data_IF_085488037329
#
_entry.id   IF_085488037329
#
_cell.length_a   1.000
_cell.length_b   1.000
_cell.length_c   1.000
_cell.angle_alpha   90.00
_cell.angle_beta   90.00
_cell.angle_gamma   90.00
#
_symmetry.space_group_name_H-M   'P 1'
#
loop_
_entity.id
_entity.type
_entity.pdbx_description
1 polymer ?
#
# COMPACT_ATOMS: atom_id res chain seq x y z
N UNK A 1 2.81 11.82 -51.22
CA UNK A 1 1.46 11.15 -51.28
C UNK A 1 0.86 10.38 -49.91
N UNK A 2 0.77 10.62 -48.80
CA UNK A 2 -0.05 9.84 -47.49
C UNK A 2 -0.08 10.47 -46.91
N UNK A 3 -1.48 11.40 -46.58
CA UNK A 3 -1.69 12.03 -45.52
C UNK A 3 -2.68 11.53 -44.52
N UNK A 4 -1.87 11.65 -43.30
CA UNK A 4 -2.55 11.06 -42.16
C UNK A 4 -3.31 12.28 -41.32
N UNK A 5 -4.66 11.67 -41.15
CA UNK A 5 -5.52 12.41 -40.55
C UNK A 5 -5.32 12.51 -39.05
N UNK A 6 -5.37 13.46 -38.62
CA UNK A 6 -5.34 13.36 -37.15
C UNK A 6 -6.96 13.56 -36.99
N UNK A 7 -7.36 12.79 -35.76
CA UNK A 7 -8.23 12.81 -35.02
C UNK A 7 -8.37 13.41 -33.78
N UNK A 8 -9.16 14.47 -33.66
CA UNK A 8 -9.33 15.85 -32.63
C UNK A 8 -10.33 14.96 -32.18
N UNK A 9 -10.48 14.66 -30.62
CA UNK A 9 -11.50 14.88 -29.70
C UNK A 9 -11.76 15.58 -28.89
N UNK A 10 -12.65 16.14 -29.46
CA UNK A 10 -13.07 17.67 -28.67
C UNK A 10 -13.41 17.09 -27.30
N UNK A 11 -12.69 17.65 -26.20
CA UNK A 11 -13.43 17.85 -24.74
C UNK A 11 -13.70 18.83 -24.80
N UNK A 12 -15.22 19.40 -24.45
CA UNK A 12 -16.09 21.15 -24.07
C UNK A 12 -15.99 20.93 -23.02
N UNK A 13 -14.92 21.30 -21.85
CA UNK A 13 -15.22 21.61 -20.60
C UNK A 13 -15.52 23.02 -20.83
N UNK A 14 -16.86 23.58 -20.69
CA UNK A 14 -17.12 24.50 -20.46
C UNK A 14 -17.42 24.62 -18.98
N UNK A 15 -16.35 25.42 -18.80
CA UNK A 15 -16.22 26.52 -17.42
C UNK A 15 -16.98 27.63 -17.33
N UNK A 16 -18.29 27.60 -16.22
CA UNK A 16 -19.35 28.52 -16.27
C UNK A 16 -18.47 29.54 -15.79
N UNK A 17 -18.20 31.20 -16.63
CA UNK A 17 -17.60 32.19 -15.73
C UNK A 17 -19.06 32.72 -15.12
N UNK A 18 -19.14 32.66 -13.84
CA UNK A 18 -20.18 33.22 -12.83
C UNK A 18 -19.84 34.89 -13.10
N UNK A 19 -20.43 35.67 -13.47
CA UNK A 19 -20.63 36.95 -13.43
C UNK A 19 -21.03 37.62 -12.72
N UNK A 20 -20.59 38.19 -11.48
CA UNK A 20 -20.80 38.64 -9.99
C UNK A 20 -21.81 40.02 -10.48
N UNK A 21 -22.95 39.70 -10.05
CA UNK A 21 -23.56 41.05 -9.79
C UNK A 21 -23.58 41.82 -8.46
N UNK A 22 -23.00 42.96 -8.56
CA UNK A 22 -23.35 43.96 -7.34
C UNK A 22 -24.58 44.64 -7.27
N UNK A 23 -25.10 43.93 -6.07
CA UNK A 23 -25.65 45.40 -4.91
C UNK A 23 -26.92 44.14 -4.05
N UNK A 24 -26.43 45.05 -2.82
CA UNK A 24 -27.30 45.12 -1.42
C UNK A 24 -27.67 43.53 -1.28
N UNK A 25 -27.60 43.42 -0.01
CA UNK A 25 -28.42 43.40 1.35
C UNK A 25 -29.28 41.87 1.32
N UNK A 26 -28.72 40.67 1.55
CA UNK A 26 -29.44 39.64 1.92
C UNK A 26 -28.92 38.63 2.81
N UNK A 27 -29.16 38.38 4.04
CA UNK A 27 -28.37 37.86 5.03
C UNK A 27 -28.48 35.98 4.72
N UNK A 28 -27.31 36.11 3.81
CA UNK A 28 -26.51 34.85 3.59
C UNK A 28 -26.49 33.75 4.40
N UNK A 29 -26.83 32.73 5.11
CA UNK A 29 -26.39 32.28 6.36
C UNK A 29 -25.06 31.36 5.19
N UNK A 30 -23.75 31.57 5.61
CA UNK A 30 -22.26 31.16 5.14
C UNK A 30 -22.94 29.70 5.14
N UNK A 31 -22.30 29.70 3.50
CA UNK A 31 -22.38 28.22 3.31
C UNK A 31 -21.24 27.78 4.07
N UNK A 32 -22.18 26.00 4.87
CA UNK A 32 -21.09 24.97 5.73
C UNK A 32 -19.30 24.90 4.20
N UNK A 33 -18.54 24.69 5.27
CA UNK A 33 -17.13 25.37 4.32
C UNK A 33 -17.36 23.83 4.25
N UNK A 34 -17.17 22.77 3.35
CA UNK A 34 -17.53 21.42 3.28
C UNK A 34 -15.86 20.80 3.03
N UNK A 35 -15.18 20.91 4.25
CA UNK A 35 -13.85 20.94 4.13
C UNK A 35 -13.23 19.96 3.51
N UNK A 36 -13.26 19.95 2.06
CA UNK A 36 -12.68 18.73 1.19
C UNK A 36 -11.52 18.47 1.90
N UNK A 37 -11.21 17.14 2.27
CA UNK A 37 -10.19 16.56 3.24
C UNK A 37 -9.06 15.77 2.09
N UNK A 38 -7.73 16.53 2.14
CA UNK A 38 -7.37 16.08 0.90
C UNK A 38 -6.26 14.58 1.38
N UNK A 39 -6.33 13.89 0.60
CA UNK A 39 -5.73 12.30 0.80
C UNK A 39 -4.63 12.45 -0.37
N UNK A 40 -3.66 12.63 0.25
CA UNK A 40 -1.99 12.50 -0.79
C UNK A 40 -1.82 10.79 -1.49
N UNK A 41 -1.90 10.73 -2.49
CA UNK A 41 -1.56 9.76 -3.54
C UNK A 41 0.03 8.58 -3.20
N UNK A 42 0.22 7.66 -2.69
CA UNK A 42 1.71 7.38 -2.84
C UNK A 42 1.76 6.50 -3.73
N UNK A 43 2.98 7.06 -4.57
CA UNK A 43 3.92 6.24 -5.54
C UNK A 43 5.66 5.62 -5.24
N UNK A 44 5.67 4.58 -5.37
CA UNK A 44 6.80 4.10 -5.99
C UNK A 44 7.28 3.12 -6.77
N UNK A 45 8.36 3.52 -7.21
CA UNK A 45 9.68 2.75 -7.99
C UNK A 45 10.28 1.36 -6.74
N UNK A 46 10.79 0.42 -8.21
CA UNK A 46 11.58 -0.88 -7.43
C UNK A 46 12.71 -1.14 -8.57
N UNK A 47 13.17 -1.80 -8.21
CA UNK A 47 14.54 -2.31 -9.07
C UNK A 47 15.32 -3.70 -8.72
N UNK A 48 15.46 -4.52 -9.20
CA UNK A 48 16.07 -5.96 -8.56
C UNK A 48 17.27 -6.11 -9.78
N UNK A 49 18.31 -6.52 -9.07
CA UNK A 49 19.44 -7.20 -10.07
C UNK A 49 20.28 -8.58 -9.39
N UNK A 50 20.25 -9.63 -9.94
CA UNK A 50 21.12 -10.51 -9.44
C UNK A 50 22.90 -10.51 -9.80
N UNK A 51 23.21 -9.56 -10.22
CA UNK A 51 24.12 -8.74 -10.87
C UNK A 51 25.49 -9.54 -10.80
N UNK A 52 26.44 -10.45 -10.29
CA UNK A 52 27.37 -11.03 -10.13
C UNK A 52 26.92 -12.75 -9.55
N UNK A 53 25.94 -13.18 -9.06
CA UNK A 53 25.68 -14.12 -8.67
C UNK A 53 24.83 -14.97 -9.50
N UNK A 54 24.77 -16.28 -9.82
CA UNK A 54 24.68 -17.08 -10.18
C UNK A 54 23.01 -17.51 -9.93
N UNK A 55 21.80 -16.65 -9.01
CA UNK A 55 20.61 -17.47 -8.80
C UNK A 55 20.44 -15.36 -8.35
N UNK A 56 19.20 -15.09 -8.38
CA UNK A 56 18.71 -14.20 -7.78
C UNK A 56 17.44 -14.86 -6.64
N UNK A 57 18.28 -14.35 -5.59
CA UNK A 57 17.28 -15.11 -3.84
C UNK A 57 16.57 -14.05 -3.36
N UNK A 58 16.89 -12.33 -3.99
CA UNK A 58 15.99 -11.72 -3.27
C UNK A 58 14.30 -11.69 -4.00
N UNK A 59 13.37 -11.09 -2.97
CA UNK A 59 12.15 -11.05 -2.97
C UNK A 59 11.73 -9.33 -2.53
N UNK A 60 10.92 -9.13 -3.30
CA UNK A 60 9.73 -7.54 -2.73
C UNK A 60 8.73 -7.56 -2.67
N UNK A 61 7.74 -7.02 -1.82
CA UNK A 61 6.72 -6.20 -2.22
C UNK A 61 6.37 -4.93 -2.60
N UNK A 62 5.79 -4.22 -3.39
CA UNK A 62 5.78 -2.98 -3.56
C UNK A 62 4.05 -2.68 -3.46
N UNK A 63 3.25 -2.21 -2.54
CA UNK A 63 1.55 -2.08 -2.89
C UNK A 63 1.77 -0.47 -2.56
N UNK A 64 1.26 0.57 -3.36
CA UNK A 64 0.73 2.01 -2.73
C UNK A 64 -0.50 2.09 -2.46
N UNK A 65 -0.88 1.26 -2.77
CA UNK A 65 -2.77 1.55 -1.94
C UNK A 65 -2.99 -0.05 -1.57
N UNK A 66 -3.11 -0.04 0.07
CA UNK A 66 -2.49 -1.33 0.70
C UNK A 66 -4.19 -1.51 1.03
N UNK A 67 -5.08 -0.29 0.85
CA UNK A 67 -6.37 -0.33 1.14
C UNK A 67 -7.81 -1.45 0.17
N UNK A 68 -6.93 -0.77 -1.35
CA UNK A 68 -7.34 -1.34 -2.48
C UNK A 68 -7.26 -3.16 -2.52
N UNK A 69 -5.21 -2.88 -1.98
CA UNK A 69 -5.05 -4.27 -2.40
C UNK A 69 -5.90 -5.38 -1.27
N UNK A 70 -6.08 -5.17 -0.30
CA UNK A 70 -6.87 -6.01 0.65
C UNK A 70 -8.21 -5.83 0.76
N UNK A 71 -8.72 -4.69 -0.22
CA UNK A 71 -10.52 -4.97 -0.26
C UNK A 71 -11.31 -4.56 1.11
N UNK A 72 -12.26 -4.72 0.90
CA UNK A 72 -13.25 -4.60 1.89
C UNK A 72 -13.23 -5.34 3.15
N UNK A 73 -11.88 -6.12 3.41
CA UNK A 73 -11.93 -6.87 4.28
C UNK A 73 -11.29 -6.41 5.60
N UNK A 74 -10.59 -4.77 5.13
CA UNK A 74 -9.40 -4.55 6.49
C UNK A 74 -9.71 -3.04 6.45
N UNK A 75 -9.88 -2.00 7.55
CA UNK A 75 -10.21 -0.84 7.25
C UNK A 75 -8.50 0.07 7.88
N UNK A 76 -8.29 0.92 6.94
CA UNK A 76 -7.18 1.48 7.13
C UNK A 76 -6.79 3.00 7.26
N UNK A 77 -5.98 3.50 8.08
CA UNK A 77 -5.94 5.20 7.80
C UNK A 77 -5.77 5.46 6.68
N UNK A 78 -5.96 6.04 5.69
CA UNK A 78 -5.66 6.69 4.31
C UNK A 78 -4.65 8.04 4.50
N UNK A 79 -3.85 7.80 3.60
CA UNK A 79 -3.51 6.67 2.56
C UNK A 79 -2.91 5.64 3.38
N UNK A 80 -3.14 4.29 2.66
CA UNK A 80 -2.39 3.14 3.49
C UNK A 80 -1.07 2.87 2.38
N UNK A 81 0.03 2.03 2.84
CA UNK A 81 0.59 1.53 1.70
C UNK A 81 1.81 0.57 2.66
N UNK A 82 2.27 -0.44 1.92
CA UNK A 82 2.96 -1.30 2.40
C UNK A 82 4.47 -2.09 1.33
N UNK A 83 5.20 -2.02 2.18
CA UNK A 83 6.83 -2.23 0.86
C UNK A 83 7.47 -3.71 2.16
N UNK A 84 8.23 -4.19 1.15
CA UNK A 84 9.02 -5.20 1.29
C UNK A 84 10.07 -5.52 0.94
N UNK A 85 11.02 -6.23 1.70
CA UNK A 85 12.69 -6.09 0.72
C UNK A 85 13.59 -7.79 1.40
N UNK A 86 13.32 -8.56 0.75
CA UNK A 86 13.23 -10.07 1.54
C UNK A 86 14.76 -10.62 0.54
N UNK A 87 15.94 -10.24 1.37
CA UNK A 87 17.18 -11.07 0.97
C UNK A 87 17.42 -12.82 1.18
N UNK A 88 17.30 -13.57 0.42
CA UNK A 88 17.16 -14.81 0.33
C UNK A 88 18.85 -15.44 0.77
N UNK A 89 18.60 -16.05 1.22
CA UNK A 89 20.22 -17.13 1.32
C UNK A 89 20.00 -18.84 1.49
N UNK A 90 20.51 -19.56 1.11
CA UNK A 90 20.23 -21.39 0.89
C UNK A 90 19.72 -21.82 -0.36
N UNK A 91 19.09 -20.84 -1.28
CA UNK A 91 17.51 -21.27 -1.81
C UNK A 91 17.15 -20.12 -2.08
N UNK A 92 16.71 -19.26 -3.37
CA UNK A 92 15.09 -18.70 -3.29
C UNK A 92 13.99 -19.09 -2.57
N UNK A 93 13.53 -20.26 -2.28
CA UNK A 93 12.20 -20.55 -1.46
C UNK A 93 12.04 -19.92 -0.36
N UNK A 94 12.65 -19.67 0.61
CA UNK A 94 12.25 -19.00 1.67
C UNK A 94 11.78 -17.79 1.46
N UNK A 95 12.73 -16.83 0.44
CA UNK A 95 12.09 -15.70 0.29
C UNK A 95 10.57 -15.35 -0.83
N UNK A 96 10.55 -16.53 -1.52
CA UNK A 96 9.32 -16.34 -2.15
C UNK A 96 8.48 -16.95 -1.31
N UNK A 97 8.55 -17.78 -0.29
CA UNK A 97 7.40 -18.03 0.68
C UNK A 97 6.35 -16.61 1.54
N UNK A 98 8.01 -15.95 1.56
CA UNK A 98 7.52 -14.61 3.05
C UNK A 98 6.77 -13.83 2.09
N UNK A 99 7.49 -13.39 0.89
CA UNK A 99 6.67 -12.56 -0.17
C UNK A 99 5.22 -13.09 -0.57
N UNK A 100 5.18 -14.57 -0.32
CA UNK A 100 3.45 -15.13 -0.98
C UNK A 100 2.93 -14.95 0.39
N UNK A 101 3.19 -14.86 1.56
CA UNK A 101 2.53 -15.35 2.91
C UNK A 101 1.91 -13.77 3.82
N UNK A 102 2.80 -13.32 3.62
CA UNK A 102 3.23 -12.43 4.83
C UNK A 102 2.71 -11.13 5.19
N UNK A 103 1.27 -10.39 3.94
CA UNK A 103 0.47 -10.02 3.88
C UNK A 103 -0.59 -10.49 4.78
N UNK A 104 -0.81 -11.65 4.55
CA UNK A 104 -2.10 -12.77 5.47
C UNK A 104 -1.32 -12.84 6.46
N UNK A 105 -0.65 -13.01 6.76
CA UNK A 105 0.15 -13.63 7.93
C UNK A 105 0.13 -12.08 9.14
N UNK A 106 0.15 -10.98 8.24
CA UNK A 106 0.63 -9.84 9.14
C UNK A 106 -0.97 -9.10 9.27
N UNK A 107 -1.89 -8.91 8.70
CA UNK A 107 -2.99 -8.53 8.64
C UNK A 107 -4.28 -8.93 8.69
N UNK A 108 -4.14 -10.31 8.39
CA UNK A 108 -5.18 -11.37 8.52
C UNK A 108 -5.36 -12.23 9.78
N UNK A 109 -3.91 -12.33 10.25
CA UNK A 109 -4.04 -13.75 11.01
C UNK A 109 -3.12 -13.30 12.33
N UNK A 110 -3.51 -11.65 12.78
CA UNK A 110 -3.12 -11.25 13.64
C UNK A 110 -3.93 -10.34 14.56
N UNK A 111 -5.21 -10.04 14.44
CA UNK A 111 -6.39 -9.20 14.72
C UNK A 111 -5.82 -7.75 14.64
N UNK A 112 -5.02 -7.51 13.26
CA UNK A 112 -4.52 -6.46 12.94
C UNK A 112 -6.14 -4.98 13.07
N UNK A 113 -5.15 -4.46 14.20
CA UNK A 113 -6.50 -3.38 14.20
C UNK A 113 -7.07 -2.68 13.20
N UNK A 114 -8.52 -2.69 13.22
CA UNK A 114 -9.28 -1.83 12.13
C UNK A 114 -9.89 -0.82 12.59
N UNK A 115 -8.99 0.54 12.22
CA UNK A 115 -9.74 1.65 12.16
C UNK A 115 -9.52 3.08 11.61
N UNK A 116 -9.72 4.15 11.14
CA UNK A 116 -9.55 5.36 10.26
C UNK A 116 -8.33 6.25 11.05
N UNK A 117 -9.04 6.16 12.26
CA UNK A 117 -7.81 7.04 13.36
C UNK A 117 -6.28 6.45 13.49
N UNK A 118 -5.57 7.33 13.53
CA UNK A 118 -3.76 6.54 14.24
C UNK A 118 -4.18 7.47 15.91
N UNK A 119 -4.44 6.66 16.88
CA UNK A 119 -4.27 6.82 18.34
C UNK A 119 -3.01 6.08 18.89
N UNK A 120 -3.02 6.42 20.10
CA UNK A 120 -1.30 5.24 20.56
C UNK A 120 -1.79 3.72 20.51
N UNK A 121 -3.07 3.52 21.33
CA UNK A 121 -3.57 2.63 21.38
C UNK A 121 -4.04 1.87 20.06
N UNK A 122 -3.63 2.30 19.06
CA UNK A 122 -3.65 1.81 17.72
C UNK A 122 -2.25 1.56 17.00
N UNK A 123 -2.01 2.44 17.30
CA UNK A 123 0.12 2.31 17.29
C UNK A 123 0.16 1.00 18.28
N UNK A 124 0.20 0.44 19.34
CA UNK A 124 0.75 -0.32 19.98
C UNK A 124 0.05 -1.76 19.54
N UNK A 125 -1.25 -1.71 19.28
CA UNK A 125 -1.76 -2.77 18.51
C UNK A 125 -1.27 -2.85 17.02
N UNK A 126 -0.72 -2.22 16.41
CA UNK A 126 -0.13 -2.53 14.97
C UNK A 126 0.98 -3.08 15.28
N UNK A 127 2.11 -2.81 16.09
CA UNK A 127 3.09 -3.35 16.72
C UNK A 127 2.79 -4.50 17.02
N UNK A 128 2.05 -5.00 17.99
CA UNK A 128 1.79 -6.28 18.34
C UNK A 128 1.48 -7.18 17.40
N UNK A 129 0.72 -7.05 16.43
CA UNK A 129 0.03 -7.78 15.12
C UNK A 129 1.27 -7.94 14.34
N UNK A 130 2.15 -6.59 14.20
CA UNK A 130 3.49 -7.28 13.49
C UNK A 130 4.02 -8.03 13.58
N UNK A 131 4.90 -7.70 15.34
CA UNK A 131 5.45 -8.97 15.71
C UNK A 131 4.57 -10.34 15.47
N UNK A 132 3.91 -10.56 16.23
CA UNK A 132 3.40 -11.62 15.82
C UNK A 132 2.67 -12.41 14.67
N UNK A 133 2.71 -12.07 13.60
CA UNK A 133 2.49 -11.78 11.88
C UNK A 133 3.75 -12.22 11.54
N UNK A 134 4.87 -11.98 11.94
CA UNK A 134 6.38 -12.13 11.85
C UNK A 134 6.62 -13.50 12.27
N UNK A 135 6.09 -13.87 13.83
CA UNK A 135 6.14 -14.86 14.31
C UNK A 135 5.45 -15.94 13.64
N UNK A 136 4.49 -15.95 12.86
CA UNK A 136 4.01 -16.82 12.36
C UNK A 136 4.09 -17.30 10.92
N UNK A 137 4.89 -16.30 10.28
CA UNK A 137 5.85 -16.14 9.25
C UNK A 137 6.71 -17.76 9.15
N UNK A 138 7.76 -17.16 10.56
CA UNK A 138 8.87 -18.34 10.82
C UNK A 138 8.13 -19.51 10.72
N UNK A 139 6.95 -19.86 11.39
CA UNK A 139 6.28 -20.71 12.06
C UNK A 139 6.21 -21.44 10.54
N UNK A 140 5.36 -20.85 9.49
CA UNK A 140 4.45 -21.55 8.51
C UNK A 140 5.94 -21.97 7.60
N UNK A 141 7.11 -20.63 7.57
CA UNK A 141 8.04 -21.10 6.25
C UNK A 141 8.92 -22.72 7.34
N UNK A 142 9.19 -22.87 8.47
CA UNK A 142 9.28 -23.77 9.32
C UNK A 142 8.48 -25.30 9.16
N UNK A 143 7.55 -25.03 9.08
CA UNK A 143 6.43 -25.95 8.70
C UNK A 143 6.44 -26.41 7.19
N UNK A 144 6.79 -25.72 6.15
CA UNK A 144 6.56 -26.11 4.59
C UNK A 144 7.76 -26.80 4.28
N UNK A 145 7.63 -28.02 4.29
CA UNK A 145 8.18 -29.15 3.81
C UNK A 145 8.99 -29.14 2.12
N UNK A 146 8.16 -27.89 1.36
CA UNK A 146 9.27 -27.34 0.21
C UNK A 146 10.36 -26.56 0.01
N UNK A 147 9.88 -25.62 1.39
CA UNK A 147 11.36 -25.19 1.32
C UNK A 147 12.45 -25.55 2.21
N UNK A 148 13.75 -25.75 1.88
CA UNK A 148 14.72 -26.05 2.48
C UNK A 148 14.91 -26.02 4.24
N UNK A 149 15.38 -26.83 4.65
CA UNK A 149 15.31 -26.27 6.45
C UNK A 149 16.65 -25.45 6.22
N UNK A 150 17.25 -26.14 5.12
CA UNK A 150 18.86 -24.74 5.00
C UNK A 150 18.50 -23.27 4.33
N UNK A 151 17.57 -22.90 3.69
CA UNK A 151 17.31 -22.00 3.67
C UNK A 151 16.49 -21.19 4.29
N UNK A 152 16.70 -19.60 3.97
CA UNK A 152 16.57 -17.89 5.34
C UNK A 152 16.18 -17.51 4.46
N UNK A 153 15.76 -16.61 5.04
CA UNK A 153 15.60 -14.83 4.66
C UNK A 153 15.69 -13.91 5.25
N UNK A 154 16.55 -12.79 4.92
CA UNK A 154 15.68 -11.48 5.78
C UNK A 154 14.44 -10.88 5.53
N UNK A 155 13.95 -9.93 5.79
CA UNK A 155 13.03 -9.12 5.74
C UNK A 155 13.12 -7.44 6.37
N UNK A 156 12.72 -6.84 5.78
CA UNK A 156 12.65 -5.19 5.97
C UNK A 156 11.44 -5.02 5.50
N UNK A 157 10.64 -4.47 6.25
CA UNK A 157 9.21 -3.80 5.82
C UNK A 157 8.95 -2.22 6.20
N UNK A 158 8.32 -1.61 5.28
CA UNK A 158 7.48 -0.58 5.96
C UNK A 158 6.04 -0.13 5.60
N UNK A 159 5.75 -0.19 6.70
CA UNK A 159 4.06 0.01 6.77
C UNK A 159 3.45 1.47 6.99
N UNK A 160 2.91 2.00 5.93
CA UNK A 160 2.56 3.68 5.85
C UNK A 160 1.11 3.74 6.36
N UNK A 161 0.66 4.67 6.79
CA UNK A 161 -0.30 4.60 7.04
C UNK A 161 -1.01 6.18 7.74
N UNK A 162 -1.74 6.82 6.78
CA UNK A 162 -2.32 7.89 7.00
C UNK A 162 -2.48 8.48 8.53
N UNK A 163 -2.61 9.67 8.70
CA UNK A 163 -3.33 10.43 10.29
C UNK A 163 -4.76 11.17 10.18
#
# INVERSE_FOLDING_TARGET
MGAEAEVMVQLQHTIPVLDVPCCSDLDVKSPESTILQFIPSIRSGSFADTGPRRFMEDEHIRIDDLSAHLGSLMKFPKPSAFYGIFDGHGGPEAAAHVRKNVLGLLFSDTNFPETSEVDDAFLEGVESSLRKGFLLADLALADDCNVSNSSGTTALTALVLGR
#
